data_IF_847022887227
#
_entry.id   IF_847022887227
#
_cell.length_a   1.000
_cell.length_b   1.000
_cell.length_c   1.000
_cell.angle_alpha   90.00
_cell.angle_beta   90.00
_cell.angle_gamma   90.00
#
_symmetry.space_group_name_H-M   'P 1'
#
loop_
_entity.id
_entity.type
_entity.pdbx_description
1 polymer ?
#
# COMPACT_ATOMS: atom_id res chain seq x y z
N UNK A 1 -18.15 -7.56 2.33
CA UNK A 1 -17.03 -8.09 3.10
C UNK A 1 -16.24 -7.01 1.97
N UNK A 2 -15.05 -6.67 2.75
CA UNK A 2 -14.52 -5.54 1.84
C UNK A 2 -13.21 -6.77 1.42
N UNK A 3 -12.68 -6.67 0.17
CA UNK A 3 -11.83 -7.55 0.04
C UNK A 3 -9.99 -6.93 0.84
N UNK A 4 -9.87 -7.76 0.58
CA UNK A 4 -8.20 -7.71 1.31
C UNK A 4 -7.38 -6.40 0.94
N UNK A 5 -7.39 -6.30 -0.45
CA UNK A 5 -7.20 -5.45 -0.96
C UNK A 5 -7.62 -3.93 -0.70
N UNK A 6 -8.73 -4.00 -0.03
CA UNK A 6 -9.38 -2.40 0.08
C UNK A 6 -9.01 -2.32 1.86
N UNK A 7 -8.84 -3.21 2.41
CA UNK A 7 -8.27 -3.03 3.35
C UNK A 7 -6.55 -2.48 3.48
N UNK A 8 -6.25 -3.14 2.36
CA UNK A 8 -4.89 -2.23 2.81
C UNK A 8 -4.93 -1.35 1.97
N UNK A 9 -5.59 -0.83 1.41
CA UNK A 9 -5.64 0.64 1.05
C UNK A 9 -6.21 1.57 2.22
N UNK A 10 -6.80 0.99 2.45
CA UNK A 10 -7.70 1.95 3.82
C UNK A 10 -6.29 1.87 4.97
N UNK A 11 -5.67 1.07 5.11
CA UNK A 11 -4.57 1.36 5.94
C UNK A 11 -3.19 1.94 5.51
N UNK A 12 -3.07 1.81 3.98
CA UNK A 12 -2.09 2.71 3.76
C UNK A 12 -2.45 4.22 3.83
N UNK A 13 -3.85 4.13 3.02
CA UNK A 13 -4.30 5.78 3.61
C UNK A 13 -4.51 6.65 4.64
N UNK A 14 -4.71 5.51 6.24
CA UNK A 14 -4.60 5.77 7.92
C UNK A 14 -3.15 6.24 8.15
N UNK A 15 -2.05 5.37 7.22
CA UNK A 15 -0.90 5.28 7.50
C UNK A 15 -0.14 6.28 7.17
N UNK A 16 -0.89 7.08 5.97
CA UNK A 16 0.14 8.22 5.17
C UNK A 16 -0.37 9.41 5.59
N UNK A 17 -1.73 9.71 6.35
CA UNK A 17 -2.82 10.45 6.47
C UNK A 17 -1.67 11.29 8.00
N UNK A 18 -0.99 10.84 8.69
CA UNK A 18 0.16 11.29 9.78
C UNK A 18 0.96 11.44 9.25
N UNK A 19 2.12 10.46 8.44
CA UNK A 19 3.43 10.64 7.96
C UNK A 19 3.92 11.96 7.50
N UNK A 20 5.30 12.15 7.32
CA UNK A 20 5.64 13.65 7.17
C UNK A 20 5.16 13.81 5.30
N UNK A 21 5.16 15.18 4.82
CA UNK A 21 5.21 14.84 3.48
C UNK A 21 6.29 14.03 2.89
N UNK A 22 6.52 13.67 2.14
CA UNK A 22 6.95 12.74 0.85
C UNK A 22 7.18 11.33 1.19
N UNK A 23 6.53 10.68 2.04
CA UNK A 23 6.64 9.70 3.01
C UNK A 23 5.64 8.74 1.82
N UNK A 24 6.11 7.71 1.32
CA UNK A 24 5.56 6.73 0.53
C UNK A 24 5.63 5.12 1.13
N UNK A 25 4.25 4.73 0.79
CA UNK A 25 4.01 3.50 0.90
C UNK A 25 4.14 2.17 -0.33
N UNK A 26 3.80 1.53 -0.26
CA UNK A 26 3.87 0.21 -1.22
C UNK A 26 2.71 -1.05 -0.57
N UNK A 27 1.80 -1.63 -1.61
CA UNK A 27 0.99 -2.38 -1.18
C UNK A 27 1.72 -3.68 -2.28
N UNK A 28 1.95 -4.77 -2.02
CA UNK A 28 2.20 -6.13 -2.33
C UNK A 28 1.52 -7.19 -2.08
N UNK A 29 1.03 -7.67 -3.10
CA UNK A 29 0.56 -9.02 -3.14
C UNK A 29 1.91 -10.01 -2.67
N UNK A 30 1.20 -10.69 -1.48
CA UNK A 30 1.90 -11.74 -0.97
C UNK A 30 1.50 -13.22 -1.19
N UNK A 31 2.19 -14.42 -0.96
CA UNK A 31 1.93 -15.61 -0.84
C UNK A 31 2.98 -16.25 -0.15
N UNK A 32 2.28 -16.93 1.20
CA UNK A 32 3.28 -18.04 2.08
C UNK A 32 3.99 -19.12 1.31
N UNK A 33 5.23 -18.98 0.87
CA UNK A 33 5.83 -19.93 0.72
C UNK A 33 5.79 -21.60 1.20
N UNK A 34 5.44 -22.25 0.13
CA UNK A 34 5.15 -23.51 0.71
C UNK A 34 5.63 -24.77 1.71
N UNK A 35 7.24 -24.24 1.43
CA UNK A 35 8.26 -24.97 2.05
C UNK A 35 9.00 -24.20 3.57
N UNK A 36 8.72 -23.13 3.19
CA UNK A 36 9.88 -22.27 3.99
C UNK A 36 9.03 -21.56 5.15
N UNK A 37 7.76 -21.17 4.90
CA UNK A 37 6.77 -20.01 5.77
C UNK A 37 6.70 -18.94 5.44
N UNK A 38 8.03 -18.89 4.38
CA UNK A 38 8.49 -17.27 4.39
C UNK A 38 7.06 -16.35 3.35
N UNK A 39 6.62 -14.75 3.52
CA UNK A 39 6.05 -14.57 2.37
C UNK A 39 7.31 -13.92 1.09
N UNK A 40 6.64 -14.68 0.07
CA UNK A 40 6.88 -14.40 -1.28
C UNK A 40 6.04 -13.13 -1.59
N UNK A 41 6.79 -12.19 -2.28
CA UNK A 41 6.34 -11.06 -3.27
C UNK A 41 5.75 -11.63 -4.40
N UNK A 42 4.61 -11.23 -4.62
CA UNK A 42 4.20 -12.04 -6.02
C UNK A 42 4.06 -10.30 -7.24
N UNK A 43 3.58 -9.79 -6.40
CA UNK A 43 3.35 -8.38 -7.20
C UNK A 43 3.32 -6.81 -6.56
N UNK A 44 3.77 -5.79 -6.82
CA UNK A 44 3.28 -4.68 -6.24
C UNK A 44 2.30 -4.57 -6.83
N UNK A 45 1.11 -4.19 -6.18
CA UNK A 45 -0.10 -3.90 -6.20
C UNK A 45 -0.32 -2.23 -6.09
N UNK A 46 0.22 -1.16 -5.83
CA UNK A 46 -0.11 -0.05 -5.43
C UNK A 46 1.38 0.62 -4.61
N UNK A 47 1.32 2.03 -5.16
CA UNK A 47 2.14 2.80 -4.71
C UNK A 47 1.33 3.90 -4.22
N UNK A 48 1.53 4.55 -3.07
CA UNK A 48 0.95 5.90 -2.67
C UNK A 48 1.96 6.39 -1.65
N UNK A 49 2.18 8.15 -1.84
CA UNK A 49 2.77 9.03 -1.48
C UNK A 49 1.78 10.10 -0.90
N UNK A 50 2.43 10.88 0.30
CA UNK A 50 1.80 12.04 0.98
C UNK A 50 2.46 12.59 0.24
N UNK A 51 1.32 13.98 -0.72
CA UNK A 51 1.85 14.78 -1.50
C UNK A 51 2.37 15.60 -0.19
N UNK A 52 3.60 16.73 -0.44
CA UNK A 52 4.08 17.32 0.06
C UNK A 52 3.81 18.75 0.25
N UNK A 53 2.59 18.88 -0.66
CA UNK A 53 1.97 21.04 -0.84
C UNK A 53 0.88 20.86 -0.49
N UNK A 54 0.16 19.77 -0.91
CA UNK A 54 -1.03 19.22 -0.29
C UNK A 54 -1.43 18.75 0.86
N UNK A 55 -0.83 17.72 1.26
CA UNK A 55 -0.88 17.14 2.11
C UNK A 55 -1.59 15.36 2.17
N UNK A 56 -2.20 15.24 0.92
CA UNK A 56 -3.00 14.84 -0.10
C UNK A 56 -2.30 13.20 0.38
N UNK A 57 -2.99 12.13 0.24
CA UNK A 57 -2.32 10.46 -0.45
C UNK A 57 -2.87 10.24 -2.18
N UNK A 58 -1.68 10.33 -2.75
CA UNK A 58 -1.69 10.24 -4.24
C UNK A 58 -1.31 8.73 -4.29
N UNK A 59 -1.69 7.85 -5.67
CA UNK A 59 -1.48 6.90 -5.97
C UNK A 59 -0.52 6.94 -7.53
N UNK A 60 0.62 5.98 -7.44
CA UNK A 60 1.48 6.61 -8.70
C UNK A 60 1.78 5.38 -9.43
N UNK A 61 1.90 3.42 -8.79
CA UNK A 61 1.91 1.99 -9.66
C UNK A 61 0.96 1.69 -9.09
N UNK A 62 -0.17 1.61 -9.79
CA UNK A 62 -0.77 0.71 -9.23
C UNK A 62 -1.78 1.11 -7.94
N UNK A 63 -2.97 1.22 -8.00
CA UNK A 63 -3.79 2.49 -7.94
C UNK A 63 -4.81 2.51 -6.58
N UNK A 64 -5.86 3.56 -6.37
CA UNK A 64 -7.33 3.91 -6.33
C UNK A 64 -8.17 3.25 -6.76
N UNK A 65 -7.97 2.03 -7.52
CA UNK A 65 -9.43 1.65 -7.96
C UNK A 65 -10.07 0.72 -7.52
#
# INVERSE_FOLDING_TARGET
>A
MASDEGLAVEAVNEALADAPPDTSARIRRVQVGEVSGNYVTLAVVGVARRDAETGAVEWTDGGPW
#
